data_IF_553930475935
#
_entry.id   IF_553930475935
#
_cell.length_a   1.000
_cell.length_b   1.000
_cell.length_c   1.000
_cell.angle_alpha   90.00
_cell.angle_beta   90.00
_cell.angle_gamma   90.00
#
_symmetry.space_group_name_H-M   'P 1'
#
loop_
_entity.id
_entity.type
_entity.pdbx_description
1 polymer ?
#
# COMPACT_ATOMS: atom_id res chain seq x y z
N UNK A 1 12.23 -20.58 23.40
CA UNK A 1 13.61 -21.51 23.39
C UNK A 1 14.12 -22.25 22.49
N UNK A 2 15.65 -21.40 22.57
CA UNK A 2 16.65 -21.55 22.46
C UNK A 2 17.32 -23.03 22.01
N UNK A 3 17.52 -23.23 20.40
CA UNK A 3 18.18 -24.73 19.83
C UNK A 3 19.59 -24.30 20.28
N UNK A 4 19.95 -25.16 21.77
CA UNK A 4 21.06 -25.34 22.01
C UNK A 4 21.57 -26.30 21.18
N UNK A 5 22.55 -25.34 20.07
CA UNK A 5 23.58 -26.50 19.72
C UNK A 5 23.99 -27.04 20.12
N UNK A 6 24.38 -28.53 20.03
CA UNK A 6 25.00 -29.54 20.66
C UNK A 6 26.35 -29.36 20.14
N UNK A 7 27.33 -28.11 21.09
CA UNK A 7 28.42 -28.33 21.13
C UNK A 7 29.62 -29.07 21.18
N UNK A 8 28.68 -29.68 22.52
CA UNK A 8 29.27 -30.88 22.59
C UNK A 8 29.21 -32.42 21.68
N UNK A 9 28.71 -32.41 21.12
CA UNK A 9 28.12 -33.50 20.16
C UNK A 9 29.21 -33.28 18.67
N UNK A 10 29.58 -32.02 18.87
CA UNK A 10 30.60 -31.53 17.14
C UNK A 10 31.79 -31.95 18.02
N UNK A 11 32.07 -31.32 19.74
CA UNK A 11 33.78 -31.34 20.10
C UNK A 11 33.47 -32.83 20.17
N UNK A 12 32.74 -33.70 20.62
CA UNK A 12 33.29 -34.92 20.79
C UNK A 12 33.36 -35.67 19.62
N UNK A 13 33.16 -35.53 18.21
CA UNK A 13 33.52 -35.80 16.68
C UNK A 13 34.57 -35.19 16.35
N UNK A 14 34.79 -34.25 16.65
CA UNK A 14 36.45 -33.57 15.88
C UNK A 14 37.46 -34.20 16.94
N UNK A 15 37.52 -34.27 18.13
CA UNK A 15 38.07 -34.82 19.53
C UNK A 15 38.00 -36.49 18.44
N UNK A 16 37.02 -37.40 18.30
CA UNK A 16 37.20 -38.80 17.47
C UNK A 16 37.79 -38.76 16.09
N UNK A 17 37.75 -37.88 15.23
CA UNK A 17 38.36 -37.45 14.04
C UNK A 17 39.86 -37.52 14.33
N UNK A 18 40.37 -36.88 15.45
CA UNK A 18 41.87 -36.38 15.53
C UNK A 18 42.48 -37.57 16.29
N UNK A 19 41.48 -38.46 17.56
CA UNK A 19 42.12 -39.76 17.57
C UNK A 19 42.57 -40.83 16.14
N UNK A 20 41.50 -40.56 15.52
CA UNK A 20 41.35 -41.61 14.06
C UNK A 20 42.69 -41.22 13.52
N UNK A 21 43.17 -39.85 13.44
CA UNK A 21 44.27 -39.62 12.31
C UNK A 21 45.47 -39.92 13.30
N UNK A 22 45.61 -40.06 14.57
CA UNK A 22 46.74 -40.16 14.89
C UNK A 22 46.68 -41.52 15.35
N UNK A 23 45.89 -42.31 15.64
CA UNK A 23 45.93 -44.05 15.16
C UNK A 23 46.77 -44.48 13.95
N UNK A 24 45.96 -43.94 12.68
CA UNK A 24 46.62 -44.10 11.31
C UNK A 24 48.27 -43.67 11.26
N UNK A 25 48.32 -42.41 12.18
CA UNK A 25 49.83 -41.89 12.02
C UNK A 25 50.98 -42.69 12.72
N UNK A 26 50.20 -43.64 14.15
CA UNK A 26 50.95 -44.42 14.83
C UNK A 26 51.31 -45.61 14.07
N UNK A 27 50.15 -46.34 13.94
CA UNK A 27 50.19 -47.38 12.67
C UNK A 27 51.14 -47.13 11.48
N UNK A 28 51.11 -46.05 10.86
CA UNK A 28 52.04 -46.15 9.41
C UNK A 28 53.23 -45.60 10.36
N UNK A 29 54.20 -45.32 11.19
CA UNK A 29 54.99 -44.16 11.72
C UNK A 29 56.13 -45.38 12.70
N UNK A 30 55.44 -46.50 13.35
CA UNK A 30 55.59 -47.16 14.52
C UNK A 30 55.85 -48.60 13.99
N UNK A 31 54.73 -49.11 13.34
CA UNK A 31 54.78 -50.95 13.17
C UNK A 31 55.23 -51.03 11.76
N UNK A 32 55.93 -52.33 11.46
CA UNK A 32 56.90 -52.76 10.68
C UNK A 32 55.53 -53.25 9.75
N UNK A 33 55.56 -53.05 8.21
CA UNK A 33 56.45 -52.67 7.25
C UNK A 33 56.23 -51.23 7.55
N UNK A 34 57.28 -50.10 7.96
CA UNK A 34 57.27 -48.65 8.38
C UNK A 34 56.86 -47.96 7.20
N UNK A 35 56.00 -47.48 6.71
CA UNK A 35 55.31 -46.48 5.66
C UNK A 35 54.41 -47.41 4.70
N UNK A 36 54.22 -48.72 4.67
CA UNK A 36 53.22 -49.26 4.07
C UNK A 36 51.73 -48.84 4.68
N UNK A 37 51.00 -48.26 3.47
CA UNK A 37 50.05 -48.21 3.68
C UNK A 37 48.79 -49.41 3.59
N UNK A 38 48.34 -50.21 4.46
CA UNK A 38 47.65 -51.28 4.89
C UNK A 38 45.97 -50.77 4.01
N UNK A 39 45.63 -51.87 3.48
CA UNK A 39 44.28 -51.65 3.09
C UNK A 39 43.23 -51.39 4.16
N UNK A 40 43.08 -51.75 4.88
CA UNK A 40 42.53 -51.28 6.30
C UNK A 40 42.50 -49.58 6.63
N UNK A 41 43.82 -49.49 6.34
CA UNK A 41 44.02 -47.99 6.76
C UNK A 41 43.46 -46.91 5.97
N UNK A 42 42.98 -47.14 4.47
CA UNK A 42 42.55 -46.41 3.27
C UNK A 42 41.22 -46.44 3.70
N UNK A 43 40.37 -47.38 4.52
CA UNK A 43 39.23 -47.17 5.08
C UNK A 43 39.03 -46.16 5.45
N UNK A 44 39.51 -46.19 6.63
CA UNK A 44 39.59 -45.55 7.72
C UNK A 44 40.12 -43.81 7.34
N UNK A 45 40.81 -43.36 6.40
CA UNK A 45 40.95 -42.14 5.96
C UNK A 45 39.68 -41.67 4.77
N UNK A 46 39.09 -42.78 4.31
CA UNK A 46 38.41 -42.54 3.54
C UNK A 46 36.90 -42.13 4.29
N UNK A 47 36.89 -42.75 5.79
CA UNK A 47 36.14 -42.32 7.05
C UNK A 47 35.80 -41.34 7.32
N UNK A 48 37.18 -40.50 7.88
CA UNK A 48 37.42 -39.50 7.70
C UNK A 48 37.24 -38.18 6.72
N UNK A 49 37.28 -38.42 5.54
CA UNK A 49 37.08 -37.52 4.68
C UNK A 49 35.18 -37.31 4.89
N UNK A 50 34.40 -38.06 4.79
CA UNK A 50 33.69 -38.30 4.99
C UNK A 50 32.92 -37.67 6.17
N UNK A 51 33.64 -37.97 7.54
CA UNK A 51 33.09 -37.46 8.84
C UNK A 51 33.69 -35.86 8.62
N UNK A 52 34.48 -35.32 8.29
CA UNK A 52 34.79 -33.88 7.73
C UNK A 52 33.70 -33.07 6.93
N UNK A 53 33.30 -33.71 5.73
CA UNK A 53 32.77 -33.16 4.46
C UNK A 53 31.02 -33.24 5.69
N UNK A 54 30.90 -33.85 6.25
CA UNK A 54 29.87 -34.10 6.96
C UNK A 54 29.47 -32.80 7.91
N UNK A 55 30.39 -32.31 8.33
CA UNK A 55 30.57 -31.31 9.23
C UNK A 55 30.62 -30.02 8.42
N UNK A 56 30.82 -30.13 7.37
CA UNK A 56 31.52 -29.03 6.46
C UNK A 56 29.94 -28.74 5.81
N UNK A 57 29.00 -29.79 5.36
CA UNK A 57 27.90 -29.35 4.87
C UNK A 57 26.82 -28.87 6.11
N UNK A 58 27.03 -29.54 7.14
CA UNK A 58 26.08 -28.63 8.66
C UNK A 58 26.16 -27.71 8.62
N UNK A 59 27.65 -26.77 8.81
CA UNK A 59 28.15 -26.26 9.36
C UNK A 59 27.81 -24.53 7.88
N UNK A 60 27.55 -25.04 6.91
CA UNK A 60 26.56 -23.80 5.74
C UNK A 60 24.96 -23.51 6.55
N UNK A 61 24.59 -24.40 7.65
CA UNK A 61 23.55 -23.24 8.34
C UNK A 61 21.56 -23.61 7.78
N UNK A 62 21.35 -24.40 7.95
CA UNK A 62 20.07 -24.48 7.98
C UNK A 62 19.30 -23.20 8.97
N UNK A 63 20.42 -22.62 10.34
CA UNK A 63 20.35 -21.83 10.84
C UNK A 63 20.13 -20.47 10.33
N UNK A 64 20.71 -20.10 9.42
CA UNK A 64 20.52 -18.85 8.94
C UNK A 64 19.32 -18.63 7.91
N UNK A 65 19.20 -20.16 6.92
CA UNK A 65 18.09 -19.81 6.23
C UNK A 65 16.85 -19.98 7.38
N UNK A 66 16.76 -20.68 8.12
CA UNK A 66 15.32 -20.54 9.24
C UNK A 66 15.25 -18.87 9.77
N UNK A 67 16.56 -18.56 9.88
CA UNK A 67 16.73 -17.04 10.39
C UNK A 67 16.16 -16.19 9.28
N UNK A 68 16.60 -16.30 8.48
CA UNK A 68 16.18 -15.38 7.14
C UNK A 68 14.29 -15.62 6.79
N UNK A 69 14.17 -16.91 6.83
CA UNK A 69 12.37 -17.32 7.20
C UNK A 69 11.58 -16.88 8.04
N UNK A 70 12.75 -16.52 9.18
CA UNK A 70 11.96 -16.16 9.83
C UNK A 70 11.41 -14.51 10.01
N UNK A 71 12.92 -13.78 9.66
CA UNK A 71 12.47 -12.77 9.75
C UNK A 71 11.59 -11.89 9.04
N UNK A 72 11.71 -12.78 7.64
CA UNK A 72 10.51 -13.06 6.34
C UNK A 72 9.09 -12.92 7.03
N UNK A 73 8.56 -13.85 7.88
CA UNK A 73 7.86 -14.16 8.38
C UNK A 73 7.31 -12.89 9.04
N UNK A 74 8.16 -12.26 10.02
CA UNK A 74 7.51 -10.94 10.89
C UNK A 74 7.64 -9.98 10.29
N UNK A 75 8.29 -9.86 9.32
CA UNK A 75 7.98 -8.56 8.39
C UNK A 75 6.73 -8.66 7.35
N UNK A 76 6.40 -9.89 7.18
CA UNK A 76 5.21 -10.05 6.85
C UNK A 76 3.80 -10.02 7.42
N UNK A 77 4.03 -10.13 8.69
CA UNK A 77 3.23 -10.05 9.54
C UNK A 77 2.75 -8.78 10.54
N UNK A 78 4.17 -8.15 10.32
CA UNK A 78 4.24 -6.37 9.99
C UNK A 78 3.56 -5.69 8.95
N UNK A 79 3.79 -6.17 8.22
CA UNK A 79 2.62 -5.84 6.76
C UNK A 79 1.18 -6.19 6.98
N UNK A 80 1.27 -7.51 6.90
CA UNK A 80 -0.61 -7.98 7.62
C UNK A 80 -1.58 -7.16 8.44
N UNK A 81 -0.88 -7.01 9.80
CA UNK A 81 -0.85 -5.74 10.77
C UNK A 81 -1.07 -4.56 10.18
N UNK A 82 -0.80 -4.18 9.59
CA UNK A 82 -0.36 -2.70 9.16
C UNK A 82 -1.59 -2.44 8.14
N UNK A 83 -1.88 -3.19 7.24
CA UNK A 83 -2.84 -3.41 6.25
C UNK A 83 -4.40 -3.72 6.82
N UNK A 84 -4.52 -4.74 7.81
CA UNK A 84 -5.49 -4.71 8.94
C UNK A 84 -5.73 -2.96 9.50
N UNK A 85 -4.81 -2.46 10.34
CA UNK A 85 -5.25 -1.53 10.55
C UNK A 85 -5.32 -0.51 9.99
N UNK A 86 -5.25 -0.36 8.62
CA UNK A 86 -5.12 0.66 7.64
C UNK A 86 -6.97 0.56 7.39
N UNK A 87 -7.60 -0.79 7.45
CA UNK A 87 -8.63 -1.05 7.13
C UNK A 87 -10.08 -0.74 8.07
N UNK A 88 -9.07 -1.21 9.20
CA UNK A 88 -10.13 -0.97 10.14
C UNK A 88 -10.13 1.04 10.94
N UNK A 89 -9.18 1.68 10.29
CA UNK A 89 -9.54 2.73 10.35
C UNK A 89 -10.32 3.62 9.78
N UNK A 90 -9.81 3.04 8.17
CA UNK A 90 -11.17 3.44 6.97
C UNK A 90 -12.24 3.05 7.22
N UNK A 91 -12.84 1.77 8.07
CA UNK A 91 -13.96 1.29 8.82
C UNK A 91 -14.64 2.46 9.79
N UNK A 92 -13.74 2.72 11.12
CA UNK A 92 -13.84 3.47 12.03
C UNK A 92 -14.10 5.07 11.42
N UNK A 93 -13.25 5.79 9.95
CA UNK A 93 -14.08 6.96 9.45
C UNK A 93 -15.03 6.63 8.79
N UNK A 94 -15.36 5.54 7.93
CA UNK A 94 -16.58 5.39 7.33
C UNK A 94 -17.67 5.08 8.73
N UNK A 95 -17.78 4.53 9.82
CA UNK A 95 -18.72 4.37 10.76
C UNK A 95 -18.87 5.88 11.46
N UNK A 96 -17.94 6.83 11.40
CA UNK A 96 -18.24 8.31 12.13
C UNK A 96 -18.72 8.88 11.14
N UNK A 97 -18.65 8.70 10.40
CA UNK A 97 -18.88 9.55 8.65
C UNK A 97 -20.90 9.05 8.62
N UNK A 98 -21.11 7.90 8.55
CA UNK A 98 -22.51 7.33 8.39
C UNK A 98 -23.35 7.66 10.01
N UNK A 99 -22.33 7.52 11.14
CA UNK A 99 -23.26 7.56 12.39
C UNK A 99 -24.16 8.83 12.16
N UNK A 100 -23.11 9.86 11.33
CA UNK A 100 -23.72 11.23 11.90
C UNK A 100 -25.02 11.61 10.39
N UNK A 101 -25.34 10.20 9.90
CA UNK A 101 -26.08 10.68 8.60
C UNK A 101 -27.30 9.51 9.50
N UNK A 102 -27.99 9.24 10.20
CA UNK A 102 -29.05 7.97 10.63
C UNK A 102 -30.15 8.94 10.26
N UNK A 103 -30.67 9.88 9.29
CA UNK A 103 -32.15 9.68 8.41
C UNK A 103 -31.97 9.61 7.32
N UNK A 104 -31.90 8.97 6.08
CA UNK A 104 -32.49 8.15 5.46
C UNK A 104 -31.84 6.91 4.47
N UNK A 105 -33.08 5.94 4.91
CA UNK A 105 -32.76 4.58 4.31
C UNK A 105 -31.67 4.08 3.40
N UNK A 106 -30.64 3.36 3.49
CA UNK A 106 -30.48 2.08 2.39
C UNK A 106 -30.05 1.87 1.13
N UNK A 107 -29.62 1.73 0.37
CA UNK A 107 -29.16 0.55 -0.54
C UNK A 107 -27.59 0.72 -0.33
N UNK A 108 -27.20 -0.92 -0.62
CA UNK A 108 -26.10 -1.56 -0.77
C UNK A 108 -24.47 -1.20 -1.33
N UNK A 109 -23.58 -0.37 -0.77
CA UNK A 109 -22.94 -0.47 -0.88
C UNK A 109 -21.64 -0.79 -0.71
N UNK A 110 -21.48 -2.15 -1.28
CA UNK A 110 -20.60 -3.02 -1.18
C UNK A 110 -20.84 -3.64 -2.91
N UNK A 111 -19.85 -2.84 -3.08
CA UNK A 111 -19.46 -4.18 -4.43
C UNK A 111 -17.89 -3.50 -4.42
N UNK A 112 -17.08 -4.79 -4.28
CA UNK A 112 -15.43 -5.10 -4.96
C UNK A 112 -14.47 -4.30 -3.72
N UNK A 113 -14.60 -3.73 -2.74
CA UNK A 113 -13.80 -3.70 -1.69
C UNK A 113 -13.13 -5.41 -1.38
N UNK A 114 -14.54 -6.72 -1.00
CA UNK A 114 -14.01 -7.50 -0.05
C UNK A 114 -13.56 -8.91 -0.96
N UNK A 115 -12.86 -8.50 -2.58
CA UNK A 115 -12.38 -9.62 -2.63
C UNK A 115 -11.33 -10.55 -1.51
N UNK A 116 -11.95 -11.52 -0.51
CA UNK A 116 -10.79 -12.32 0.19
C UNK A 116 -9.42 -13.16 -0.71
N UNK A 117 -8.70 -12.94 -0.07
CA UNK A 117 -7.86 -13.17 -0.74
C UNK A 117 -7.53 -14.77 -0.68
N UNK A 118 -8.08 -15.56 -1.84
CA UNK A 118 -7.80 -17.48 -1.93
C UNK A 118 -6.38 -17.02 -1.56
N UNK A 119 -5.78 -18.33 -0.67
CA UNK A 119 -4.85 -18.56 -0.67
C UNK A 119 -3.63 -18.51 -2.40
N UNK A 120 -3.13 -17.26 -1.62
CA UNK A 120 -1.81 -16.81 -2.69
C UNK A 120 -0.76 -17.80 -2.78
N UNK A 121 -0.72 -18.59 -4.54
CA UNK A 121 0.80 -18.67 -4.72
C UNK A 121 1.41 -17.50 -4.44
N UNK A 122 2.54 -17.40 -4.51
CA UNK A 122 3.64 -16.36 -4.25
C UNK A 122 3.15 -15.22 -5.65
N UNK A 123 2.81 -14.19 -5.51
CA UNK A 123 2.21 -13.19 -6.34
C UNK A 123 3.34 -12.54 -6.54
N UNK A 124 3.54 -12.03 -7.84
CA UNK A 124 4.26 -11.04 -8.30
C UNK A 124 4.16 -10.03 -7.83
N UNK A 125 4.32 -9.37 -6.60
CA UNK A 125 4.46 -8.22 -6.37
C UNK A 125 4.30 -6.62 -7.33
N UNK A 126 4.90 -7.10 -8.03
CA UNK A 126 5.51 -5.51 -8.93
C UNK A 126 4.17 -5.90 -9.66
N UNK A 127 3.44 -6.56 -9.85
CA UNK A 127 2.46 -6.90 -10.94
C UNK A 127 0.68 -6.58 -9.99
N UNK A 128 0.61 -6.74 -9.16
CA UNK A 128 -0.35 -6.59 -7.62
C UNK A 128 -0.08 -4.69 -7.71
N UNK A 129 1.14 -4.33 -7.51
CA UNK A 129 1.22 -3.40 -7.24
C UNK A 129 1.09 -2.38 -8.84
N UNK A 130 1.32 -2.59 -9.74
CA UNK A 130 1.38 -1.96 -11.08
C UNK A 130 -0.71 -1.93 -11.34
N UNK A 131 -0.90 -3.10 -11.31
CA UNK A 131 -2.55 -3.14 -11.31
C UNK A 131 -3.20 -2.12 -9.75
N UNK A 132 -2.76 -1.86 -8.85
CA UNK A 132 -3.35 -1.40 -8.10
C UNK A 132 -3.09 0.51 -8.76
N UNK A 133 -1.47 0.46 -9.00
CA UNK A 133 -0.87 1.47 -9.56
C UNK A 133 -2.17 1.99 -10.75
N UNK A 134 -2.62 1.24 -11.64
CA UNK A 134 -3.32 1.42 -12.58
C UNK A 134 -4.88 1.86 -12.23
N UNK A 135 -5.05 1.38 -11.50
CA UNK A 135 -6.89 1.35 -10.46
C UNK A 135 -6.66 2.91 -10.09
N UNK A 136 -5.62 3.16 -9.89
CA UNK A 136 -5.77 4.56 -8.70
C UNK A 136 -5.70 5.70 -10.29
N UNK A 137 -5.62 5.26 -11.32
CA UNK A 137 -4.97 5.99 -12.58
C UNK A 137 -4.24 7.13 -12.17
N UNK A 138 -3.38 7.26 -13.66
CA UNK A 138 -2.56 8.40 -13.11
C UNK A 138 -3.00 9.73 -13.11
N UNK A 139 -3.85 10.02 -12.17
CA UNK A 139 -4.06 11.41 -11.68
C UNK A 139 -3.15 11.94 -11.57
N UNK A 140 -3.03 13.44 -12.04
CA UNK A 140 -2.37 14.96 -11.31
C UNK A 140 -2.67 15.15 -10.39
N UNK A 141 -3.73 14.77 -10.00
CA UNK A 141 -3.98 15.27 -8.19
C UNK A 141 -3.19 14.29 -7.51
N UNK A 142 -3.22 13.00 -7.72
CA UNK A 142 -2.56 11.63 -6.92
C UNK A 142 -0.92 12.04 -7.09
N UNK A 143 -0.74 12.86 -8.07
CA UNK A 143 0.77 12.83 -7.83
C UNK A 143 1.44 14.40 -6.73
N UNK A 144 0.74 15.19 -7.56
CA UNK A 144 0.70 16.26 -6.09
C UNK A 144 0.77 16.15 -4.76
N UNK A 145 -0.20 15.08 -4.29
CA UNK A 145 -0.64 14.35 -3.33
C UNK A 145 0.54 13.76 -3.07
N UNK A 146 1.04 12.64 -3.53
CA UNK A 146 2.28 12.52 -3.41
C UNK A 146 3.56 12.87 -3.12
N UNK A 147 3.70 13.97 -4.24
CA UNK A 147 4.94 14.68 -3.79
C UNK A 147 4.84 15.83 -2.47
N UNK A 148 3.44 16.06 -2.13
CA UNK A 148 3.77 17.18 -0.54
C UNK A 148 3.41 15.67 0.38
N UNK A 149 3.10 14.84 0.23
CA UNK A 149 3.44 14.08 1.42
C UNK A 149 4.87 13.56 1.67
N UNK A 150 5.83 12.86 0.43
CA UNK A 150 7.10 13.22 0.22
C UNK A 150 7.89 14.61 1.14
N UNK A 151 7.50 15.38 0.59
CA UNK A 151 7.88 16.45 1.37
C UNK A 151 7.77 16.70 2.84
N UNK A 152 6.91 16.50 3.30
CA UNK A 152 6.40 16.31 4.80
C UNK A 152 7.00 15.47 5.61
N UNK A 153 7.39 14.37 5.07
CA UNK A 153 8.24 13.18 5.34
C UNK A 153 9.38 13.75 5.60
N UNK A 154 9.67 13.97 4.47
CA UNK A 154 11.35 14.45 4.52
C UNK A 154 12.18 16.05 5.44
N UNK A 155 10.56 16.87 6.18
CA UNK A 155 10.82 17.77 6.82
C UNK A 155 10.52 17.51 8.09
N UNK A 156 10.35 16.30 8.58
CA UNK A 156 9.91 15.25 9.69
C UNK A 156 11.35 14.96 10.12
N UNK A 157 12.34 14.72 8.76
CA UNK A 157 13.52 13.82 9.11
C UNK A 157 13.73 12.79 8.89
N UNK A 158 12.65 12.33 8.29
CA UNK A 158 12.47 10.53 7.85
C UNK A 158 13.05 10.39 6.43
N UNK A 159 13.30 9.43 5.91
CA UNK A 159 13.56 8.68 4.86
C UNK A 159 13.06 8.13 3.93
N UNK A 160 12.74 8.27 2.76
CA UNK A 160 12.24 7.39 1.75
C UNK A 160 13.15 6.74 0.95
N UNK A 161 13.30 5.71 1.32
CA UNK A 161 14.53 4.66 0.70
C UNK A 161 13.98 3.39 0.09
N UNK A 162 12.88 3.41 0.38
CA UNK A 162 12.19 1.89 -0.39
C UNK A 162 11.15 1.68 -1.17
N UNK A 163 11.27 1.15 -1.84
CA UNK A 163 9.82 0.83 -2.63
C UNK A 163 8.58 0.67 -1.93
N UNK A 164 8.43 -0.02 -0.98
CA UNK A 164 7.50 -0.13 0.03
C UNK A 164 6.91 1.35 0.79
N UNK A 165 7.79 2.04 1.08
CA UNK A 165 7.39 3.57 1.24
C UNK A 165 6.96 4.31 0.56
N UNK A 166 7.22 4.04 -0.94
CA UNK A 166 6.68 4.72 -2.15
C UNK A 166 5.31 4.26 -2.47
N UNK A 167 4.96 2.84 -2.06
CA UNK A 167 3.79 2.33 -2.49
C UNK A 167 3.23 3.04 -1.27
N UNK A 168 2.89 3.05 0.08
CA UNK A 168 2.67 3.28 0.96
C UNK A 168 1.80 4.99 0.71
N UNK A 169 2.98 5.45 0.58
CA UNK A 169 2.55 6.81 0.15
C UNK A 169 1.62 7.32 -0.63
N UNK A 170 1.92 5.98 -1.94
CA UNK A 170 0.56 6.33 -3.02
C UNK A 170 -0.90 5.85 -2.49
N UNK A 171 -1.11 5.02 -1.61
CA UNK A 171 -1.78 4.27 -1.04
C UNK A 171 -2.37 5.51 -0.38
N UNK A 172 -1.37 6.14 0.62
CA UNK A 172 -2.01 7.34 1.69
C UNK A 172 -2.79 8.60 0.47
N UNK A 173 -1.85 9.22 -0.74
CA UNK A 173 -2.09 10.15 -1.29
C UNK A 173 -4.05 9.68 -1.61
N UNK A 174 -3.98 8.59 -2.36
CA UNK A 174 -5.27 7.99 -2.89
C UNK A 174 -6.41 7.46 -1.49
N UNK A 175 -6.25 7.80 -0.60
CA UNK A 175 -7.06 7.94 0.51
C UNK A 175 -7.24 8.69 1.19
N UNK A 176 -6.48 9.97 1.48
CA UNK A 176 -6.68 11.07 1.54
C UNK A 176 -7.65 12.08 0.25
N UNK A 177 -7.29 11.37 -1.04
CA UNK A 177 -8.13 12.01 -2.24
C UNK A 177 -9.53 11.38 -1.60
N UNK A 178 -9.89 10.01 -1.24
CA UNK A 178 -11.22 9.60 -1.12
C UNK A 178 -12.06 10.53 -0.56
N UNK A 179 -10.96 10.45 1.06
CA UNK A 179 -11.65 11.31 2.20
C UNK A 179 -12.04 12.94 1.72
N UNK A 180 -11.60 14.24 0.92
CA UNK A 180 -11.90 14.56 0.38
C UNK A 180 -13.21 14.78 -0.20
N UNK A 181 -13.38 13.67 -1.12
CA UNK A 181 -14.34 13.38 -2.43
C UNK A 181 -16.01 12.90 -1.04
N UNK A 182 -15.53 12.34 -0.22
CA UNK A 182 -16.09 11.92 0.88
C UNK A 182 -17.10 13.24 1.67
N UNK A 183 -15.94 14.34 1.63
CA UNK A 183 -16.34 15.41 2.84
C UNK A 183 -16.87 16.23 2.08
N UNK A 184 -16.89 16.38 0.22
CA UNK A 184 -17.44 17.46 -0.92
C UNK A 184 -18.63 17.38 -0.87
N UNK A 185 -19.18 15.58 -1.12
CA UNK A 185 -19.97 15.06 -1.44
C UNK A 185 -21.05 15.11 0.04
N UNK A 186 -20.70 15.44 0.71
CA UNK A 186 -21.11 15.07 2.17
C UNK A 186 -22.56 16.53 2.33
N UNK A 187 -21.33 17.92 1.74
CA UNK A 187 -21.90 19.39 1.83
C UNK A 187 -22.35 19.58 0.61
N UNK A 188 -22.08 19.23 -0.66
CA UNK A 188 -22.03 19.99 -2.11
C UNK A 188 -23.24 20.09 -2.36
N UNK A 189 -23.97 20.97 -2.85
CA UNK A 189 -25.57 21.20 -2.96
C UNK A 189 -25.61 20.38 -4.53
N UNK A 190 -27.03 19.80 -5.25
CA UNK A 190 -27.31 18.98 -6.08
C UNK A 190 -27.14 20.08 -6.82
N UNK A 191 -27.99 21.92 -7.19
CA UNK A 191 -27.44 22.54 -8.01
C UNK A 191 -26.15 22.92 -8.07
N UNK A 192 -25.23 22.97 -7.47
CA UNK A 192 -23.81 22.97 -7.72
C UNK A 192 -23.00 21.95 -8.38
N UNK A 193 -23.58 20.78 -7.79
CA UNK A 193 -23.45 19.19 -8.77
C UNK A 193 -22.94 19.56 -10.29
N UNK A 194 -24.53 20.04 -10.16
CA UNK A 194 -24.77 20.38 -11.76
C UNK A 194 -23.92 21.47 -12.44
N UNK A 195 -23.69 22.47 -11.81
CA UNK A 195 -22.78 23.30 -12.21
C UNK A 195 -21.70 22.75 -12.73
N UNK A 196 -20.89 21.76 -11.62
CA UNK A 196 -19.53 21.31 -12.14
C UNK A 196 -19.95 20.36 -13.29
N UNK A 197 -20.80 20.11 -13.56
CA UNK A 197 -20.93 18.75 -14.81
C UNK A 197 -20.95 19.92 -16.08
N UNK A 198 -21.46 21.14 -16.11
CA UNK A 198 -22.44 21.89 -16.81
C UNK A 198 -20.83 22.28 -17.63
N UNK A 199 -19.82 22.44 -16.49
CA UNK A 199 -18.26 22.89 -16.70
C UNK A 199 -17.49 22.19 -17.43
N UNK A 200 -17.82 20.57 -17.27
CA UNK A 200 -17.34 19.84 -17.39
C UNK A 200 -17.32 19.10 -18.75
N UNK A 201 -18.92 18.97 -19.33
CA UNK A 201 -19.21 18.52 -20.22
C UNK A 201 -20.18 19.30 -21.36
N UNK A 202 -20.54 20.80 -21.04
CA UNK A 202 -21.45 21.70 -21.84
C UNK A 202 -20.58 22.60 -21.93
N UNK A 203 -19.58 23.33 -20.83
CA UNK A 203 -19.11 24.56 -21.03
C UNK A 203 -17.06 24.15 -20.31
N UNK A 204 -16.94 23.56 -21.12
CA UNK A 204 -15.03 23.55 -20.53
C UNK A 204 -14.59 25.08 -20.60
N UNK A 205 -14.83 25.37 -21.45
CA UNK A 205 -14.01 27.13 -21.53
C UNK A 205 -14.52 28.14 -20.55
N UNK A 206 -15.18 27.70 -19.23
CA UNK A 206 -15.67 28.34 -18.26
C UNK A 206 -16.93 29.25 -18.65
N UNK A 207 -17.72 29.48 -17.43
CA UNK A 207 -18.34 31.07 -17.33
C UNK A 207 -17.93 31.96 -17.04
N UNK A 208 -18.75 32.99 -17.81
CA UNK A 208 -17.95 34.50 -17.60
C UNK A 208 -19.30 34.66 -16.17
N UNK A 209 -18.48 36.05 -15.81
CA UNK A 209 -19.46 36.81 -14.63
C UNK A 209 -21.31 36.74 -14.76
N UNK A 210 -21.25 37.03 -15.92
CA UNK A 210 -22.95 37.47 -16.43
C UNK A 210 -23.65 35.89 -16.42
N UNK A 211 -22.80 34.85 -17.11
CA UNK A 211 -23.85 33.94 -17.38
C UNK A 211 -23.47 32.87 -15.59
N UNK A 212 -22.67 33.07 -15.19
CA UNK A 212 -22.79 32.48 -13.78
C UNK A 212 -23.83 32.93 -12.58
N UNK A 213 -24.00 34.54 -12.92
CA UNK A 213 -25.09 34.92 -12.43
C UNK A 213 -26.45 34.43 -12.79
N UNK A 214 -26.72 34.74 -14.27
CA UNK A 214 -27.64 33.78 -15.04
C UNK A 214 -28.07 32.81 -14.29
N UNK A 215 -26.95 31.75 -14.46
CA UNK A 215 -27.53 30.50 -13.65
C UNK A 215 -27.80 30.81 -12.78
N UNK A 216 -27.19 31.11 -11.68
CA UNK A 216 -27.38 31.37 -10.02
C UNK A 216 -29.06 31.87 -10.28
N UNK A 217 -29.21 32.46 -10.59
CA UNK A 217 -30.59 33.09 -10.94
C UNK A 217 -31.39 32.10 -11.42
N UNK A 218 -31.26 31.40 -12.50
CA UNK A 218 -32.68 30.28 -12.33
C UNK A 218 -32.15 29.32 -11.25
N UNK A 219 -30.91 28.70 -10.77
CA UNK A 219 -31.43 28.26 -9.59
C UNK A 219 -31.69 28.78 -8.66
N UNK A 220 -32.17 29.87 -7.87
CA UNK A 220 -32.99 30.40 -7.02
C UNK A 220 -34.02 30.58 -7.71
N UNK A 221 -34.64 30.33 -8.60
CA UNK A 221 -36.22 31.20 -8.70
C UNK A 221 -37.02 29.31 -8.76
N UNK A 222 -36.04 28.25 -8.86
CA UNK A 222 -36.10 26.77 -8.95
C UNK A 222 -36.32 25.94 -7.58
N UNK A 223 -35.10 26.96 -7.06
CA UNK A 223 -35.13 26.42 -5.20
C UNK A 223 -35.13 27.38 -4.15
N UNK A 224 -36.37 28.40 -4.15
CA UNK A 224 -35.98 29.71 -3.29
C UNK A 224 -35.98 29.35 -1.66
N UNK A 225 -36.87 28.33 -1.81
CA UNK A 225 -36.52 28.18 0.10
C UNK A 225 -35.54 27.92 0.83
N UNK A 226 -34.53 27.71 -0.31
CA UNK A 226 -32.56 27.14 -0.34
C UNK A 226 -31.86 28.29 -0.02
N UNK A 227 -32.57 29.59 -1.63
CA UNK A 227 -31.67 30.35 -1.91
C UNK A 227 -31.85 31.64 -2.13
N UNK A 228 -32.97 31.87 -1.50
CA UNK A 228 -33.50 33.24 -1.14
C UNK A 228 -32.66 34.37 -0.91
N UNK A 229 -32.12 33.81 0.25
CA UNK A 229 -30.94 34.75 0.94
C UNK A 229 -29.05 34.70 0.60
N UNK A 230 -29.51 33.99 -0.27
CA UNK A 230 -27.99 33.63 -0.92
C UNK A 230 -27.71 34.66 -1.97
N UNK A 231 -26.63 34.90 -2.32
CA UNK A 231 -25.66 35.29 -3.33
C UNK A 231 -24.63 34.47 -4.33
N UNK A 232 -24.74 34.83 -5.39
CA UNK A 232 -23.55 33.80 -6.29
C UNK A 232 -22.38 33.61 -5.38
N UNK A 233 -21.96 34.66 -4.37
CA UNK A 233 -20.47 34.32 -4.03
C UNK A 233 -20.46 33.24 -2.91
N UNK A 234 -21.93 33.44 -1.98
CA UNK A 234 -21.85 32.55 -1.51
C UNK A 234 -22.59 30.97 -1.75
N UNK A 235 -23.12 31.04 -3.01
CA UNK A 235 -22.89 30.02 -4.05
C UNK A 235 -22.28 29.72 -4.28
N UNK A 236 -21.23 29.88 -5.21
CA UNK A 236 -20.23 29.54 -5.57
C UNK A 236 -18.59 29.16 -4.46
N UNK A 237 -18.94 29.91 -2.90
CA UNK A 237 -17.77 29.99 -2.34
C UNK A 237 -17.46 28.73 -1.86
N UNK A 238 -18.13 27.61 -1.45
CA UNK A 238 -17.92 26.12 -1.24
C UNK A 238 -17.43 25.53 -2.18
N UNK A 239 -17.39 25.94 -3.70
CA UNK A 239 -16.70 25.11 -4.42
C UNK A 239 -15.83 25.74 -5.17
N UNK A 240 -15.19 27.43 -4.50
CA UNK A 240 -13.90 27.59 -4.62
C UNK A 240 -13.08 27.49 -3.25
N UNK A 241 -13.72 27.04 -1.91
CA UNK A 241 -12.88 26.95 -0.92
C UNK A 241 -12.46 24.88 -1.06
N UNK A 242 -13.20 24.29 -1.55
CA UNK A 242 -12.63 22.81 -2.15
C UNK A 242 -12.13 22.62 -3.47
N UNK A 243 -11.72 23.98 -3.81
CA UNK A 243 -10.67 23.98 -4.90
C UNK A 243 -11.79 22.89 -6.51
N UNK A 244 -12.68 23.32 -6.64
CA UNK A 244 -13.40 22.30 -7.27
C UNK A 244 -13.54 23.11 -8.96
N UNK A 245 -13.55 24.83 -8.50
CA UNK A 245 -13.40 25.58 -9.50
C UNK A 245 -12.23 26.57 -9.20
N UNK A 246 -11.81 27.39 -9.94
CA UNK A 246 -11.14 28.66 -10.22
C UNK A 246 -11.41 29.15 -10.91
N UNK A 247 -10.93 30.85 -11.15
CA UNK A 247 -10.78 31.99 -12.06
C UNK A 247 -10.28 32.36 -12.74
N UNK A 248 -9.58 32.19 -13.77
CA UNK A 248 -8.75 32.25 -14.90
C UNK A 248 -9.46 33.42 -16.14
N UNK A 249 -8.65 34.55 -16.08
CA UNK A 249 -9.30 35.35 -17.71
C UNK A 249 -10.64 36.06 -17.47
N UNK A 250 -11.05 36.52 -16.38
CA UNK A 250 -12.10 36.78 -15.63
C UNK A 250 -13.53 35.81 -15.99
N UNK A 251 -13.56 34.32 -16.31
CA UNK A 251 -14.25 32.97 -16.66
C UNK A 251 -13.78 32.05 -15.02
N UNK A 252 -15.11 31.45 -14.81
CA UNK A 252 -15.05 30.40 -13.92
C UNK A 252 -14.63 28.98 -14.42
N UNK A 253 -13.86 28.35 -13.99
CA UNK A 253 -13.56 26.95 -14.86
C UNK A 253 -13.25 26.04 -13.68
N UNK A 254 -13.56 24.42 -14.23
CA UNK A 254 -13.63 23.47 -13.55
C UNK A 254 -12.15 23.45 -13.64
N UNK A 255 -11.56 22.85 -11.59
CA UNK A 255 -9.99 22.36 -12.22
C UNK A 255 -9.87 20.64 -12.00
N UNK A 256 -8.62 20.63 -12.31
CA UNK A 256 -7.98 19.31 -12.26
C UNK A 256 -9.06 18.22 -10.73
N UNK A 257 -8.74 18.75 -10.08
CA UNK A 257 -9.46 18.18 -8.89
C UNK A 257 -11.04 18.36 -8.92
N UNK A 258 -11.83 19.02 -9.35
CA UNK A 258 -13.30 18.72 -9.62
C UNK A 258 -13.15 18.09 -10.98
N UNK A 259 -12.61 18.06 -12.00
CA UNK A 259 -13.03 17.08 -12.78
C UNK A 259 -12.75 15.60 -12.13
N UNK A 260 -11.67 15.51 -11.69
CA UNK A 260 -11.63 14.03 -10.61
C UNK A 260 -12.60 13.66 -10.00
N UNK A 261 -13.32 14.91 -9.10
CA UNK A 261 -14.32 14.56 -8.23
C UNK A 261 -15.42 14.18 -8.94
N UNK A 262 -16.08 14.70 -10.45
CA UNK A 262 -16.96 14.72 -11.55
C UNK A 262 -16.80 13.03 -11.55
N UNK A 263 -15.35 12.38 -12.11
CA UNK A 263 -15.64 11.45 -12.43
C UNK A 263 -15.95 9.98 -11.35
N UNK A 264 -15.56 10.68 -9.95
CA UNK A 264 -15.59 9.59 -9.20
C UNK A 264 -17.54 9.67 -8.87
N UNK A 265 -17.83 11.25 -8.36
CA UNK A 265 -19.57 11.05 -8.55
C UNK A 265 -20.07 10.13 -10.06
N UNK A 266 -19.54 10.04 -11.15
CA UNK A 266 -20.36 9.21 -12.23
C UNK A 266 -20.17 7.72 -12.29
N UNK A 267 -19.39 8.16 -11.35
CA UNK A 267 -19.21 6.31 -11.15
C UNK A 267 -19.85 5.66 -10.09
N UNK A 268 -19.91 6.66 -9.12
CA UNK A 268 -20.58 6.06 -7.54
C UNK A 268 -22.01 6.44 -7.33
N UNK A 269 -22.48 7.81 -8.14
CA UNK A 269 -23.26 7.98 -7.67
C UNK A 269 -24.34 7.89 -9.45
N UNK A 270 -24.14 6.53 -10.07
CA UNK A 270 -24.81 6.86 -11.80
C UNK A 270 -26.13 6.86 -11.52
N UNK A 271 -26.96 5.96 -10.46
CA UNK A 271 -28.40 7.07 -10.41
C UNK A 271 -28.87 8.20 -10.64
N UNK A 272 -27.60 9.19 -9.75
CA UNK A 272 -28.24 10.55 -9.44
C UNK A 272 -27.38 11.42 -10.75
N UNK A 273 -26.21 10.77 -11.40
CA UNK A 273 -25.66 10.84 -12.14
C UNK A 273 -26.99 11.68 -13.61
N UNK A 274 -27.29 10.09 -13.92
CA UNK A 274 -28.37 10.25 -15.12
C UNK A 274 -29.39 10.36 -15.13
N UNK A 275 -29.87 11.24 -13.73
CA UNK A 275 -31.62 11.19 -13.69
C UNK A 275 -31.43 12.87 -13.85
N UNK A 276 -30.37 13.24 -13.50
CA UNK A 276 -30.77 14.68 -13.54
C UNK A 276 -30.08 15.53 -14.86
#
# INVERSE_FOLDING_TARGET
>A
MEDKTNYFTRTLICIFSICLALMVAYNYLYVEPIGAIKDGNLIIIFLILILILSESFDSFSIGKIISISRKLKEKNDEVEKLESKNSQLLSQVISLTTNQNQVQSSKQIFGDYYERPKKQKKIDNEKVVRELLDRIGTSIVISDLESSIKKEIIQQGLEISTETETVLIRHLAGTQLLMEFLRIDKYIFGSQLNLLKELAEIKPEGYTKNEIEEYFESVKQSFPNSFNNWDVKKYLGFLFSSILITKNDEKIHLTNFGQEYIDWVAENRANDYRSL
#
